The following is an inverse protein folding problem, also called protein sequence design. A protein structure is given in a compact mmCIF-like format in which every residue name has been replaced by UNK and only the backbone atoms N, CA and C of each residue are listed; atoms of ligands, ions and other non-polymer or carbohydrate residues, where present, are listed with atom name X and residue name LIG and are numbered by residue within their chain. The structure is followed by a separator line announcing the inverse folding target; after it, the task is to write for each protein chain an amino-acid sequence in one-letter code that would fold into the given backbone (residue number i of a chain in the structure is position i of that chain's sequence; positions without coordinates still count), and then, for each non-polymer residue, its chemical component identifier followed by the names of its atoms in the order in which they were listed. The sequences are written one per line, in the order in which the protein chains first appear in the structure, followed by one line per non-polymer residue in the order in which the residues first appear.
data_IF_703549198214
#
_entry.id   IF_703549198214
#
_cell.length_a   1.000
_cell.length_b   1.000
_cell.length_c   1.000
_cell.angle_alpha   90.00
_cell.angle_beta   90.00
_cell.angle_gamma   90.00
#
_symmetry.space_group_name_H-M   'P 1'
#
loop_
_entity.id
_entity.type
_entity.pdbx_description
1 polymer ?
#
# COMPACT_ATOMS: atom_id res chain seq x y z
N UNK A 1 -36.98 -2.04 44.57
CA UNK A 1 -36.64 -0.73 44.51
C UNK A 1 -38.02 -0.41 44.68
N UNK A 2 -38.67 0.73 45.86
CA UNK A 2 -40.02 0.82 45.88
C UNK A 2 -39.49 2.37 45.37
N UNK A 3 -40.99 2.42 44.15
CA UNK A 3 -41.10 4.01 43.59
C UNK A 3 -40.62 4.93 44.88
N UNK A 4 -41.59 4.77 46.04
CA UNK A 4 -41.68 5.77 46.82
C UNK A 4 -40.02 6.25 47.98
N UNK A 5 -39.24 5.95 47.12
CA UNK A 5 -37.87 6.06 47.51
C UNK A 5 -36.97 7.10 46.69
N UNK A 6 -37.44 7.68 45.44
CA UNK A 6 -36.57 8.61 44.49
C UNK A 6 -36.50 9.61 44.92
N UNK A 7 -36.05 10.57 45.75
CA UNK A 7 -35.70 11.89 45.58
C UNK A 7 -35.82 12.35 44.22
N UNK A 8 -36.66 13.15 44.15
CA UNK A 8 -36.85 14.15 42.53
C UNK A 8 -35.68 15.22 43.15
N UNK A 9 -35.27 15.99 42.48
CA UNK A 9 -34.23 17.01 43.38
C UNK A 9 -35.40 18.06 42.83
N UNK A 10 -35.30 18.94 43.88
CA UNK A 10 -36.01 20.28 44.16
C UNK A 10 -35.70 21.35 43.14
N UNK A 11 -34.43 21.13 42.63
CA UNK A 11 -34.04 22.34 41.75
C UNK A 11 -34.19 21.45 39.84
N UNK A 12 -35.18 21.24 39.05
CA UNK A 12 -35.02 20.79 38.16
C UNK A 12 -35.10 22.05 37.34
N UNK A 13 -33.09 22.22 36.90
CA UNK A 13 -32.55 22.80 35.82
C UNK A 13 -33.40 22.58 34.66
N UNK A 14 -33.56 23.19 33.69
CA UNK A 14 -34.23 23.12 32.11
C UNK A 14 -33.60 21.70 31.56
N UNK A 15 -34.39 20.87 31.36
CA UNK A 15 -34.39 19.56 30.37
C UNK A 15 -33.33 20.12 29.45
N UNK A 16 -32.32 18.58 29.39
CA UNK A 16 -31.63 18.39 28.52
C UNK A 16 -32.02 17.04 27.72
N UNK A 17 -31.75 17.59 26.44
CA UNK A 17 -31.73 16.47 25.53
C UNK A 17 -30.76 15.53 25.50
N UNK A 18 -30.18 14.28 26.13
CA UNK A 18 -29.12 13.47 26.91
C UNK A 18 -28.91 12.75 25.20
N UNK A 19 -28.82 12.22 24.73
CA UNK A 19 -28.47 11.26 23.78
C UNK A 19 -27.92 9.90 24.35
N UNK A 20 -28.51 8.82 24.66
CA UNK A 20 -28.42 8.06 25.85
C UNK A 20 -26.92 7.00 25.79
N UNK A 21 -26.95 7.07 24.51
CA UNK A 21 -25.83 6.15 23.67
C UNK A 21 -24.33 7.04 23.47
N UNK A 22 -24.32 8.00 23.76
CA UNK A 22 -23.28 8.50 23.83
C UNK A 22 -22.36 9.04 25.02
N UNK A 23 -21.08 8.56 24.30
CA UNK A 23 -20.36 9.01 26.15
C UNK A 23 -20.45 10.59 26.41
N UNK A 24 -20.78 11.33 25.82
CA UNK A 24 -20.81 12.80 26.32
C UNK A 24 -22.06 13.48 26.52
N UNK A 25 -23.18 12.46 25.94
CA UNK A 25 -24.24 12.70 26.00
C UNK A 25 -24.91 13.78 24.26
N UNK A 26 -24.12 13.89 23.63
CA UNK A 26 -24.58 14.90 22.85
C UNK A 26 -24.58 13.93 21.44
N UNK A 27 -25.34 14.03 20.49
CA UNK A 27 -25.52 13.79 19.90
C UNK A 27 -24.60 13.85 18.37
N UNK A 28 -24.01 13.13 17.48
CA UNK A 28 -23.20 13.05 16.89
C UNK A 28 -23.62 11.91 15.63
N UNK A 29 -23.81 12.36 14.13
CA UNK A 29 -23.88 11.78 12.88
C UNK A 29 -23.33 10.52 12.81
N UNK A 30 -21.48 10.60 13.59
CA UNK A 30 -20.88 9.90 13.35
C UNK A 30 -21.47 8.63 14.14
N UNK A 31 -21.69 8.90 15.59
CA UNK A 31 -21.97 8.27 16.66
C UNK A 31 -22.81 7.42 16.25
N UNK A 32 -24.15 7.52 15.67
CA UNK A 32 -25.84 7.10 15.34
C UNK A 32 -25.24 6.43 14.13
N UNK A 33 -24.52 6.55 12.80
CA UNK A 33 -24.37 5.69 11.83
C UNK A 33 -23.48 4.50 12.57
N UNK A 34 -22.44 4.99 13.20
CA UNK A 34 -21.90 3.72 13.39
C UNK A 34 -22.89 2.98 14.59
N UNK A 35 -23.58 3.11 15.08
CA UNK A 35 -24.67 2.64 16.04
C UNK A 35 -25.51 1.77 15.44
N UNK A 36 -26.04 2.05 14.31
CA UNK A 36 -27.32 1.48 13.52
C UNK A 36 -26.33 0.01 12.82
N UNK A 37 -24.72 0.82 12.51
CA UNK A 37 -24.14 0.04 11.90
C UNK A 37 -23.61 -0.87 12.75
N UNK A 38 -23.85 -1.05 13.64
CA UNK A 38 -22.64 -1.99 15.03
C UNK A 38 -22.35 -3.52 14.09
N UNK A 39 -23.48 -3.77 14.13
CA UNK A 39 -24.44 -5.60 13.35
C UNK A 39 -23.04 -5.26 12.12
N UNK A 40 -23.08 -4.46 11.14
CA UNK A 40 -21.82 -4.27 10.52
C UNK A 40 -20.28 -4.53 10.05
N UNK A 41 -20.16 -3.46 11.49
CA UNK A 41 -19.07 -3.17 11.39
C UNK A 41 -18.35 -3.61 12.97
N UNK A 42 -18.99 -4.51 13.67
CA UNK A 42 -18.22 -5.51 14.86
C UNK A 42 -18.04 -4.60 15.69
N UNK A 43 -17.21 -4.61 17.12
CA UNK A 43 -16.13 -4.17 17.83
C UNK A 43 -15.04 -3.13 16.91
N UNK A 44 -14.98 -2.06 17.28
CA UNK A 44 -13.56 -1.66 17.01
C UNK A 44 -12.45 -2.39 17.52
N UNK A 45 -11.77 -2.99 16.79
CA UNK A 45 -10.41 -3.87 17.18
C UNK A 45 -9.38 -2.60 17.23
N UNK A 46 -8.67 -3.29 18.13
CA UNK A 46 -7.92 -1.79 18.74
C UNK A 46 -6.69 -2.25 18.12
N UNK A 47 -6.18 -3.28 17.32
CA UNK A 47 -5.50 -3.45 16.09
C UNK A 47 -5.36 -2.89 14.82
N UNK A 48 -6.51 -2.44 14.54
CA UNK A 48 -6.68 -1.43 13.09
C UNK A 48 -6.28 0.27 13.66
N UNK A 49 -6.91 0.54 14.96
CA UNK A 49 -6.08 1.79 15.53
C UNK A 49 -4.46 1.33 15.52
N UNK A 50 -4.06 0.71 15.85
CA UNK A 50 -2.28 0.39 16.48
C UNK A 50 -1.86 0.24 14.41
N UNK A 51 -2.11 -0.08 13.84
CA UNK A 51 -1.79 -0.21 12.18
C UNK A 51 -1.67 1.33 11.57
N UNK A 52 -3.20 2.06 12.09
CA UNK A 52 -3.50 3.01 10.98
C UNK A 52 -3.13 4.16 11.95
N UNK A 53 -2.61 4.54 13.34
CA UNK A 53 -2.81 5.63 14.42
C UNK A 53 -0.84 5.70 14.15
N UNK A 54 -0.41 4.59 14.04
CA UNK A 54 1.11 4.62 14.50
C UNK A 54 1.95 5.53 12.78
N UNK A 55 2.86 5.61 13.28
CA UNK A 55 3.65 6.62 11.96
C UNK A 55 4.54 5.28 11.32
N UNK A 56 3.91 4.62 11.08
CA UNK A 56 4.28 3.44 9.88
C UNK A 56 4.26 3.97 8.37
N UNK A 57 5.51 4.08 7.88
CA UNK A 57 5.00 4.27 6.88
C UNK A 57 4.48 3.66 5.17
N UNK A 58 3.46 4.52 4.57
CA UNK A 58 2.49 3.98 3.95
C UNK A 58 2.28 2.55 3.20
N UNK A 59 3.63 2.06 2.63
CA UNK A 59 4.13 0.99 2.53
C UNK A 59 4.11 -0.30 3.48
N UNK A 60 4.36 0.18 4.25
CA UNK A 60 4.68 -0.97 5.45
C UNK A 60 3.22 -0.83 6.15
N UNK A 61 2.58 0.10 6.33
CA UNK A 61 1.16 -0.32 7.04
C UNK A 61 0.48 -1.01 5.98
N UNK A 62 0.31 -0.69 4.83
CA UNK A 62 -0.62 -1.60 3.63
C UNK A 62 -0.25 -2.83 3.27
N UNK A 63 0.96 -3.12 3.84
CA UNK A 63 1.27 -4.79 3.55
C UNK A 63 1.57 -5.03 5.23
N UNK A 64 1.59 -4.90 6.08
CA UNK A 64 0.80 -5.96 7.14
C UNK A 64 -1.10 -5.32 7.58
N UNK A 65 -1.49 -4.65 6.77
CA UNK A 65 -2.84 -4.59 6.74
C UNK A 65 -3.47 -5.73 5.96
N UNK A 66 -2.76 -6.08 4.91
CA UNK A 66 -3.07 -6.75 3.70
C UNK A 66 -3.11 -8.10 4.43
N UNK A 67 -1.53 -8.18 5.14
CA UNK A 67 -1.24 -9.58 5.94
C UNK A 67 -2.18 -9.97 7.04
N UNK A 68 -2.63 -9.15 7.76
CA UNK A 68 -3.34 -9.75 9.32
C UNK A 68 -4.98 -9.52 8.80
N UNK A 69 -5.29 -8.56 7.61
CA UNK A 69 -6.76 -9.40 6.87
C UNK A 69 -7.10 -10.13 6.11
N UNK A 70 -5.94 -10.85 5.99
CA UNK A 70 -6.11 -12.53 5.15
C UNK A 70 -6.44 -11.71 3.70
N UNK A 71 -5.73 -11.02 3.38
CA UNK A 71 -5.91 -10.10 1.82
C UNK A 71 -4.89 -10.85 0.82
N UNK A 72 -4.20 -11.26 1.75
CA UNK A 72 -2.67 -11.91 0.52
C UNK A 72 -3.21 -13.11 0.06
N UNK A 73 -2.80 -13.48 -1.68
CA UNK A 73 -2.94 -14.59 -2.01
C UNK A 73 -2.80 -15.99 -1.86
N UNK A 74 -2.77 -16.78 -0.53
CA UNK A 74 -1.76 -17.45 -0.01
C UNK A 74 -2.70 -18.65 -0.41
N UNK A 75 -1.72 -20.17 -0.50
CA UNK A 75 -2.26 -21.37 -0.60
C UNK A 75 -3.54 -21.56 0.13
N UNK A 76 -3.59 -21.36 1.12
CA UNK A 76 -4.83 -21.48 1.97
C UNK A 76 -6.10 -21.29 1.48
N UNK A 77 -6.08 -20.08 0.41
CA UNK A 77 -6.99 -19.55 -0.44
C UNK A 77 -7.53 -20.11 -1.86
N UNK A 78 -6.57 -20.82 -1.84
CA UNK A 78 -6.42 -21.65 -3.75
C UNK A 78 -6.95 -23.25 -3.33
N UNK A 79 -7.94 -23.53 -3.87
CA UNK A 79 -8.58 -25.14 -4.02
C UNK A 79 -7.57 -26.35 -4.11
N UNK A 80 -6.22 -25.84 -4.29
CA UNK A 80 -5.20 -27.11 -4.24
C UNK A 80 -4.19 -27.00 -3.11
N UNK A 81 -4.25 -27.74 -2.37
CA UNK A 81 -3.23 -27.55 -1.14
C UNK A 81 -1.68 -27.28 -1.56
N UNK A 82 -1.34 -26.00 -1.64
CA UNK A 82 -0.19 -25.95 -1.61
C UNK A 82 0.52 -25.84 -1.17
N UNK A 83 1.71 -26.29 -0.50
CA UNK A 83 2.67 -26.72 0.23
C UNK A 83 3.76 -25.04 0.32
N UNK A 84 3.92 -24.94 1.72
CA UNK A 84 4.85 -23.57 1.86
C UNK A 84 6.16 -23.90 0.45
N UNK A 85 6.85 -22.85 0.43
CA UNK A 85 7.52 -22.42 -0.77
C UNK A 85 9.04 -22.69 -0.29
N UNK A 86 8.94 -22.54 1.39
CA UNK A 86 10.05 -22.53 2.16
C UNK A 86 10.84 -23.44 3.26
N UNK A 87 9.68 -24.39 3.11
CA UNK A 87 10.03 -25.92 4.36
C UNK A 87 9.37 -26.98 3.51
N UNK A 88 8.67 -27.04 2.34
CA UNK A 88 7.69 -27.52 1.63
C UNK A 88 7.00 -28.87 2.49
N UNK A 89 6.70 -28.50 3.93
CA UNK A 89 6.04 -29.34 4.78
C UNK A 89 4.70 -29.26 5.35
N UNK A 90 3.84 -28.12 5.40
CA UNK A 90 3.06 -27.26 5.94
C UNK A 90 2.16 -26.81 4.57
N UNK A 91 0.80 -26.86 5.33
CA UNK A 91 0.03 -26.01 4.14
C UNK A 91 0.25 -24.34 4.26
N UNK A 92 0.34 -23.46 2.89
CA UNK A 92 0.85 -22.56 3.23
C UNK A 92 -0.43 -21.76 3.38
N UNK A 93 -0.31 -21.21 4.50
CA UNK A 93 -1.29 -19.80 5.23
C UNK A 93 -0.41 -18.72 5.90
N UNK A 94 -0.93 -17.41 5.92
CA UNK A 94 -0.34 -16.49 6.65
C UNK A 94 0.58 -16.33 7.46
N UNK A 95 0.03 -17.07 8.75
CA UNK A 95 0.74 -17.77 9.78
C UNK A 95 1.35 -18.66 9.76
N UNK A 96 1.59 -19.58 9.04
CA UNK A 96 2.82 -20.51 8.66
C UNK A 96 3.90 -19.62 8.12
N UNK A 97 3.91 -18.84 6.50
CA UNK A 97 4.86 -18.10 5.77
C UNK A 97 5.40 -17.31 7.07
N UNK A 98 4.20 -16.48 7.44
CA UNK A 98 5.19 -15.35 8.29
C UNK A 98 5.73 -15.61 9.84
N UNK A 99 5.16 -16.38 10.55
CA UNK A 99 5.83 -16.99 12.18
C UNK A 99 5.70 -18.45 12.09
N UNK A 100 5.24 -19.43 11.90
CA UNK A 100 5.58 -20.78 12.34
C UNK A 100 6.41 -21.41 11.33
N UNK A 101 6.56 -21.12 10.08
CA UNK A 101 7.56 -21.89 8.82
C UNK A 101 9.19 -21.78 9.61
N UNK A 102 10.05 -22.65 9.92
CA UNK A 102 11.19 -22.87 10.35
C UNK A 102 12.02 -21.71 9.75
N UNK A 103 11.90 -21.12 8.50
CA UNK A 103 12.74 -20.13 7.92
C UNK A 103 12.51 -18.76 8.62
N UNK A 104 10.66 -18.69 8.62
CA UNK A 104 10.21 -17.39 9.70
C UNK A 104 11.04 -17.14 11.03
N UNK A 105 10.72 -18.75 11.93
CA UNK A 105 11.25 -18.92 13.08
C UNK A 105 12.93 -18.26 13.06
N UNK A 106 13.64 -18.58 12.04
CA UNK A 106 14.86 -18.80 12.52
C UNK A 106 15.50 -16.52 11.88
N UNK A 107 14.31 -16.20 11.19
CA UNK A 107 14.29 -14.26 11.07
C UNK A 107 13.59 -13.85 12.25
N UNK A 108 12.52 -14.27 12.70
CA UNK A 108 12.20 -13.78 14.03
C UNK A 108 13.12 -14.19 15.05
N UNK A 109 14.03 -14.53 15.54
CA UNK A 109 14.86 -14.36 16.46
C UNK A 109 16.15 -13.73 16.26
N UNK A 110 16.59 -13.85 14.96
CA UNK A 110 17.66 -13.05 14.19
C UNK A 110 17.28 -11.87 14.50
N UNK A 111 15.75 -11.17 14.37
CA UNK A 111 15.58 -9.79 13.24
C UNK A 111 15.95 -8.70 14.80
N UNK A 112 15.84 -7.17 14.74
CA UNK A 112 15.71 -6.47 15.34
C UNK A 112 15.12 -6.10 16.32
N UNK A 113 14.01 -7.09 16.73
CA UNK A 113 13.09 -7.12 17.72
C UNK A 113 12.91 -8.86 18.06
N UNK A 114 14.00 -9.14 18.48
CA UNK A 114 14.14 -10.99 18.39
C UNK A 114 12.82 -11.30 19.05
N UNK A 115 12.25 -12.61 18.75
CA UNK A 115 10.88 -12.87 19.37
C UNK A 115 11.31 -14.69 19.01
N UNK A 116 11.20 -15.27 20.13
CA UNK A 116 10.98 -16.52 20.08
C UNK A 116 9.26 -17.24 19.40
N UNK A 117 9.43 -16.77 18.20
CA UNK A 117 7.81 -16.76 17.51
C UNK A 117 7.23 -18.34 17.94
N UNK A 118 7.34 -19.91 17.70
CA UNK A 118 7.47 -20.16 18.30
C UNK A 118 6.85 -21.00 19.32
N UNK A 119 7.17 -19.72 20.74
CA UNK A 119 6.49 -20.19 21.86
C UNK A 119 5.31 -19.52 21.58
N UNK A 120 4.82 -18.78 20.92
CA UNK A 120 3.23 -17.47 20.94
C UNK A 120 2.72 -18.90 19.99
N UNK A 121 1.62 -19.64 21.00
CA UNK A 121 0.73 -19.93 20.25
C UNK A 121 -0.20 -20.01 20.19
N UNK A 122 -0.87 -19.70 18.81
CA UNK A 122 -1.78 -18.72 18.26
C UNK A 122 -2.52 -19.60 16.86
N UNK A 123 -3.69 -19.12 16.72
CA UNK A 123 -4.86 -20.01 15.81
C UNK A 123 -4.47 -19.29 14.33
N UNK A 124 -4.61 -18.25 14.03
CA UNK A 124 -4.75 -16.64 13.25
C UNK A 124 -3.35 -15.69 13.82
N UNK A 125 -2.86 -15.18 12.59
CA UNK A 125 -1.71 -14.18 12.17
C UNK A 125 -2.34 -12.77 12.67
N UNK A 126 -3.72 -12.67 12.58
CA UNK A 126 -4.26 -11.62 13.97
C UNK A 126 -4.50 -11.68 15.24
N UNK A 127 -4.54 -13.08 15.66
CA UNK A 127 -4.14 -13.51 17.10
C UNK A 127 -2.87 -13.15 17.58
N UNK A 128 -1.86 -13.52 17.01
CA UNK A 128 -0.75 -13.48 17.01
C UNK A 128 -0.11 -11.74 17.10
N UNK A 129 -0.71 -10.90 16.21
CA UNK A 129 0.01 -9.51 16.48
C UNK A 129 -1.29 -8.76 17.75
N UNK A 130 -2.48 -9.62 18.34
CA UNK A 130 -2.65 -8.84 19.66
C UNK A 130 -2.35 -9.53 20.33
N UNK A 131 -2.24 -10.75 20.88
CA UNK A 131 -1.29 -11.25 22.47
C UNK A 131 -0.16 -10.34 22.06
N UNK A 132 0.79 -10.13 21.15
CA UNK A 132 2.04 -9.58 21.08
C UNK A 132 2.28 -7.91 21.72
N UNK A 133 0.99 -6.88 20.88
CA UNK A 133 0.85 -5.54 21.08
C UNK A 133 0.18 -5.04 21.94
N UNK A 134 -0.89 -6.15 22.54
CA UNK A 134 -2.10 -5.78 23.81
C UNK A 134 -0.97 -5.21 25.58
N UNK A 135 -0.05 -6.11 25.44
CA UNK A 135 0.82 -5.52 27.20
C UNK A 135 1.85 -4.46 26.57
N UNK A 136 1.95 -4.20 24.93
CA UNK A 136 3.26 -3.46 24.98
C UNK A 136 2.64 -1.75 24.97
N UNK A 137 3.89 -1.08 25.61
CA UNK A 137 3.80 0.67 25.32
C UNK A 137 3.43 0.75 23.83
N UNK A 138 3.29 2.52 23.46
CA UNK A 138 3.16 2.74 22.35
C UNK A 138 4.52 2.60 21.58
N UNK A 139 5.80 2.89 22.03
CA UNK A 139 6.83 3.03 21.61
C UNK A 139 7.76 1.38 21.22
N UNK A 140 7.61 0.65 22.31
CA UNK A 140 7.91 -0.93 22.13
C UNK A 140 6.80 -1.60 20.36
N UNK A 141 5.58 -1.43 20.68
CA UNK A 141 4.49 -1.38 20.42
C UNK A 141 4.60 -1.30 18.80
N UNK A 142 4.74 0.14 18.09
CA UNK A 142 5.71 0.42 17.27
C UNK A 142 6.72 -0.19 16.66
N UNK A 143 8.14 -0.20 17.33
CA UNK A 143 8.98 -0.80 16.99
C UNK A 143 8.63 -2.45 16.81
N UNK A 144 7.77 -3.39 17.61
CA UNK A 144 6.95 -4.91 17.24
C UNK A 144 6.46 -4.18 15.91
N UNK A 145 5.74 -3.49 15.63
CA UNK A 145 4.70 -3.44 14.44
C UNK A 145 5.42 -3.55 13.11
N UNK A 146 6.47 -2.68 13.00
CA UNK A 146 7.43 -2.25 12.40
C UNK A 146 8.20 -3.10 11.54
N UNK A 147 8.58 -3.87 12.70
CA UNK A 147 9.76 -5.18 12.35
C UNK A 147 9.05 -5.95 11.94
N UNK A 148 7.51 -6.37 12.28
CA UNK A 148 6.61 -7.02 11.58
C UNK A 148 6.55 -6.90 10.44
N UNK A 149 6.32 -5.51 9.87
CA UNK A 149 6.08 -4.93 8.73
C UNK A 149 7.03 -5.50 7.56
N UNK A 150 8.26 -5.64 8.01
CA UNK A 150 9.47 -5.46 7.33
C UNK A 150 9.48 -7.09 7.26
N UNK A 151 9.38 -7.85 8.55
CA UNK A 151 9.74 -9.53 8.67
C UNK A 151 8.40 -10.07 7.21
N UNK A 152 7.08 -9.43 6.73
CA UNK A 152 6.30 -9.49 6.23
C UNK A 152 6.28 -9.31 4.68
N UNK A 153 7.06 -7.86 4.81
CA UNK A 153 7.31 -7.26 3.00
C UNK A 153 8.76 -8.38 2.48
N UNK A 154 9.44 -8.97 3.53
CA UNK A 154 10.65 -9.32 2.80
C UNK A 154 9.99 -11.00 2.45
N UNK A 155 9.96 -12.00 3.71
CA UNK A 155 8.81 -13.13 3.32
C UNK A 155 7.92 -13.03 1.91
N UNK A 156 7.35 -12.08 2.01
CA UNK A 156 6.46 -11.88 0.92
C UNK A 156 7.39 -11.71 -0.31
N UNK A 157 7.87 -11.10 -0.98
CA UNK A 157 8.75 -11.04 -1.84
C UNK A 157 9.39 -11.96 -1.95
N UNK A 158 9.89 -12.76 -1.07
CA UNK A 158 10.98 -14.16 -1.82
C UNK A 158 9.99 -15.44 -1.75
N UNK A 159 8.61 -15.51 -1.08
CA UNK A 159 7.81 -16.42 -1.74
C UNK A 159 6.92 -15.67 -2.97
N UNK A 160 6.93 -14.82 -3.12
CA UNK A 160 6.12 -14.32 -4.50
C UNK A 160 7.76 -15.24 -5.78
N UNK A 161 8.84 -14.89 -5.44
CA UNK A 161 9.83 -15.24 -6.42
C UNK A 161 10.09 -16.66 -6.49
N UNK A 162 9.82 -17.29 -5.47
CA UNK A 162 9.97 -19.30 -5.78
C UNK A 162 8.43 -19.46 -6.59
N UNK A 163 7.67 -18.71 -6.20
CA UNK A 163 6.10 -19.00 -7.13
C UNK A 163 6.77 -18.65 -8.78
N UNK A 164 7.19 -17.69 -8.98
CA UNK A 164 7.40 -17.28 -10.32
C UNK A 164 8.97 -18.23 -10.85
N UNK A 165 9.19 -18.91 -10.31
CA UNK A 165 10.06 -20.33 -10.43
C UNK A 165 11.67 -20.00 -10.52
N UNK A 166 11.80 -18.88 -9.74
CA UNK A 166 13.52 -18.64 -8.88
C UNK A 166 13.58 -19.88 -7.64
N UNK A 167 14.89 -20.04 -7.60
CA UNK A 167 15.32 -20.60 -6.51
C UNK A 167 14.77 -20.43 -5.36
N UNK A 168 14.03 -21.40 -4.59
CA UNK A 168 13.22 -21.34 -3.29
C UNK A 168 14.08 -21.13 -2.08
N UNK A 169 15.22 -21.20 -1.93
CA UNK A 169 15.89 -21.14 -1.00
C UNK A 169 17.00 -20.07 -0.29
N UNK A 170 16.23 -18.70 -0.10
CA UNK A 170 17.17 -17.68 0.04
C UNK A 170 18.02 -18.31 1.65
N UNK A 171 19.53 -17.84 1.47
CA UNK A 171 19.98 -17.78 2.46
C UNK A 171 19.37 -17.18 3.49
N UNK A 172 19.40 -17.95 4.77
CA UNK A 172 18.79 -17.06 5.90
C UNK A 172 19.41 -15.95 6.15
N UNK A 173 20.69 -15.98 6.25
CA UNK A 173 21.52 -14.44 6.66
C UNK A 173 21.91 -13.52 5.80
N UNK A 174 21.14 -13.48 4.43
CA UNK A 174 20.72 -12.71 3.41
C UNK A 174 19.48 -12.42 4.23
N UNK A 175 18.30 -12.82 3.71
CA UNK A 175 17.11 -12.55 4.43
C UNK A 175 17.39 -11.68 5.92
N UNK A 176 17.60 -12.15 6.99
CA UNK A 176 18.39 -10.94 8.03
C UNK A 176 19.08 -9.56 7.89
N UNK A 177 19.85 -9.83 6.67
CA UNK A 177 20.61 -8.54 6.50
C UNK A 177 20.03 -7.81 5.69
N UNK A 178 18.45 -8.07 4.93
CA UNK A 178 17.85 -7.28 4.51
C UNK A 178 16.79 -6.72 5.02
N UNK A 179 16.37 -7.83 5.99
CA UNK A 179 15.47 -7.35 7.55
C UNK A 179 15.77 -6.11 8.14
N UNK A 180 17.25 -6.43 8.78
CA UNK A 180 18.11 -5.47 9.36
C UNK A 180 18.20 -3.83 8.49
N UNK A 181 18.56 -3.88 7.59
CA UNK A 181 18.44 -2.94 6.77
C UNK A 181 17.18 -2.10 6.55
N UNK A 182 16.15 -2.76 6.04
CA UNK A 182 15.15 -2.16 5.99
C UNK A 182 14.14 -1.89 7.15
N UNK A 183 14.85 -2.29 8.13
CA UNK A 183 14.43 -1.65 9.30
C UNK A 183 15.13 -0.72 9.65
N UNK A 184 16.08 -0.16 9.79
CA UNK A 184 17.14 1.17 10.01
C UNK A 184 16.48 1.63 9.23
N UNK A 185 16.10 1.85 7.75
CA UNK A 185 15.70 2.70 6.75
C UNK A 185 14.63 3.00 6.99
N UNK A 186 13.48 2.34 8.02
CA UNK A 186 12.20 2.89 8.35
C UNK A 186 12.48 3.08 9.80
N UNK A 187 12.90 2.61 10.56
CA UNK A 187 13.62 3.46 11.87
C UNK A 187 13.77 4.71 11.90
N UNK A 188 14.43 5.06 11.29
CA UNK A 188 15.40 6.72 11.12
C UNK A 188 14.47 7.40 10.69
N UNK A 189 13.23 7.03 9.90
CA UNK A 189 12.19 7.78 9.31
C UNK A 189 11.63 9.00 10.46
N UNK A 190 11.48 8.34 11.40
CA UNK A 190 10.81 8.69 12.86
C UNK A 190 12.03 10.05 13.35
N UNK A 191 13.69 9.59 13.50
CA UNK A 191 14.55 10.30 13.96
C UNK A 191 14.63 11.59 13.49
N UNK A 192 14.95 11.60 12.28
CA UNK A 192 14.37 12.83 11.49
C UNK A 192 13.86 13.96 11.10
N UNK A 193 12.67 13.67 12.17
CA UNK A 193 11.88 15.04 12.38
C UNK A 193 10.54 15.66 11.31
N UNK A 194 11.39 15.16 10.02
CA UNK A 194 10.91 15.91 8.57
C UNK A 194 10.08 15.15 8.78
N UNK A 195 8.48 15.30 9.30
CA UNK A 195 7.43 14.79 8.72
C UNK A 195 7.18 15.47 7.43
N UNK A 196 7.49 15.19 6.03
CA UNK A 196 6.73 15.56 4.87
C UNK A 196 5.49 14.76 4.90
N UNK A 197 4.76 15.17 5.76
CA UNK A 197 3.34 15.44 5.96
C UNK A 197 3.36 16.57 5.37
N UNK A 198 3.94 17.44 4.28
CA UNK A 198 3.12 18.17 3.45
C UNK A 198 4.06 18.74 2.42
N UNK A 199 4.28 17.74 1.47
CA UNK A 199 3.75 18.43 0.38
C UNK A 199 2.38 18.44 0.48
N UNK A 200 2.16 19.94 0.71
CA UNK A 200 0.44 20.51 0.58
C UNK A 200 -0.02 19.40 -0.78
N UNK A 201 -1.26 18.47 -0.53
CA UNK A 201 -1.92 18.31 -1.29
C UNK A 201 -2.42 19.81 -1.72
N UNK A 202 -1.91 20.17 -2.48
CA UNK A 202 -2.12 20.48 -4.20
C UNK A 202 -3.02 19.47 -4.37
N UNK A 203 -3.93 18.76 -4.04
CA UNK A 203 -5.49 18.93 -4.47
C UNK A 203 -4.94 20.29 -5.23
N UNK A 204 -4.12 20.45 -6.29
CA UNK A 204 -4.83 21.22 -7.45
C UNK A 204 -6.41 20.63 -7.32
N UNK A 205 -7.21 21.33 -7.94
CA UNK A 205 -8.51 20.81 -8.30
C UNK A 205 -7.97 20.07 -9.44
N UNK A 206 -8.21 19.10 -9.93
CA UNK A 206 -7.87 18.43 -11.10
C UNK A 206 -8.48 19.13 -12.04
N UNK A 207 -7.91 20.12 -12.44
CA UNK A 207 -8.79 21.14 -13.23
C UNK A 207 -8.99 20.10 -14.54
N UNK A 208 -10.60 19.96 -14.50
CA UNK A 208 -11.02 19.31 -15.27
C UNK A 208 -10.87 18.43 -16.54
N UNK A 209 -9.93 19.63 -17.31
CA UNK A 209 -9.40 19.94 -18.66
C UNK A 209 -9.98 18.44 -19.54
N UNK A 210 -9.47 17.29 -18.19
CA UNK A 210 -9.94 15.78 -18.84
C UNK A 210 -11.54 15.62 -19.10
N UNK A 211 -12.18 16.47 -18.73
CA UNK A 211 -13.89 16.32 -18.89
C UNK A 211 -14.09 16.83 -19.98
N UNK A 212 -13.55 17.94 -20.63
CA UNK A 212 -13.97 18.78 -21.75
C UNK A 212 -13.35 18.46 -23.20
N UNK A 213 -12.13 18.02 -22.96
CA UNK A 213 -11.35 17.51 -24.37
C UNK A 213 -11.98 16.02 -24.62
N UNK A 214 -12.81 16.06 -26.07
CA UNK A 214 -12.80 14.75 -26.70
C UNK A 214 -12.08 13.43 -26.95
N UNK A 215 -10.62 13.91 -27.16
CA UNK A 215 -9.61 12.80 -27.69
C UNK A 215 -9.14 12.59 -26.60
N UNK A 216 -8.30 11.38 -25.91
CA UNK A 216 -7.39 11.68 -24.57
C UNK A 216 -6.25 10.32 -25.31
N UNK A 217 -4.76 10.80 -24.94
CA UNK A 217 -4.41 9.72 -25.42
C UNK A 217 -3.66 9.21 -23.68
N UNK A 218 -3.56 8.26 -23.37
CA UNK A 218 -2.70 7.31 -22.28
C UNK A 218 -1.39 7.07 -22.68
N UNK A 219 -0.38 6.99 -21.88
CA UNK A 219 1.06 6.95 -22.04
C UNK A 219 1.59 6.64 -21.41
N UNK A 220 2.40 5.43 -21.33
CA UNK A 220 3.29 4.66 -20.23
C UNK A 220 4.42 4.20 -20.87
N UNK A 221 6.03 4.32 -20.04
CA UNK A 221 6.85 3.93 -20.82
C UNK A 221 7.76 3.28 -19.86
N UNK A 222 8.44 2.13 -19.81
CA UNK A 222 9.04 0.85 -19.18
C UNK A 222 10.60 0.77 -19.76
N UNK A 223 11.02 0.55 -17.93
CA UNK A 223 13.02 0.30 -18.50
C UNK A 223 12.79 -0.94 -18.32
N UNK A 224 14.19 -1.81 -19.02
CA UNK A 224 14.37 -2.67 -18.40
C UNK A 224 16.21 -3.10 -18.53
N UNK A 225 17.43 -2.99 -18.32
CA UNK A 225 18.91 -2.98 -18.29
C UNK A 225 18.90 -2.91 -19.72
N UNK A 226 18.68 -1.65 -20.00
CA UNK A 226 18.99 -1.15 -21.79
C UNK A 226 18.34 -0.89 -22.46
N UNK A 227 17.05 -1.46 -22.55
CA UNK A 227 15.78 -1.61 -23.17
C UNK A 227 14.54 -1.06 -22.56
N UNK A 228 14.03 0.12 -23.84
CA UNK A 228 12.99 0.84 -23.27
C UNK A 228 11.65 -0.32 -23.75
N UNK A 229 10.66 0.02 -23.04
CA UNK A 229 9.36 -0.32 -24.04
C UNK A 229 8.96 0.66 -23.75
N UNK A 230 7.78 1.34 -24.46
CA UNK A 230 6.70 2.29 -24.65
C UNK A 230 5.63 2.19 -25.52
N UNK A 231 4.48 2.40 -25.00
CA UNK A 231 2.84 2.36 -24.91
C UNK A 231 2.21 3.60 -24.99
N UNK A 232 0.98 3.60 -26.00
CA UNK A 232 -0.23 4.89 -25.51
C UNK A 232 -1.31 4.22 -25.63
N UNK A 233 -2.41 4.31 -25.53
CA UNK A 233 -4.06 4.37 -25.81
C UNK A 233 -4.46 5.40 -25.97
N UNK A 234 -5.05 6.07 -27.39
CA UNK A 234 -5.70 6.93 -27.97
C UNK A 234 -7.14 6.28 -27.80
N UNK A 235 -8.29 7.26 -27.07
CA UNK A 235 -9.60 7.53 -26.80
C UNK A 235 -10.48 8.16 -27.58
N UNK A 236 -11.07 8.11 -28.64
CA UNK A 236 -12.09 9.19 -29.18
C UNK A 236 -13.29 8.79 -28.46
N UNK A 237 -13.80 10.24 -27.30
CA UNK A 237 -15.05 10.15 -26.66
C UNK A 237 -16.07 10.35 -27.53
N UNK A 238 -15.86 11.00 -28.64
CA UNK A 238 -17.42 11.12 -29.77
C UNK A 238 -17.37 10.22 -30.36
N UNK A 239 -17.01 9.18 -30.65
CA UNK A 239 -17.18 8.09 -31.54
C UNK A 239 -17.02 6.80 -31.03
N UNK A 240 -16.47 7.17 -29.77
CA UNK A 240 -15.99 5.65 -28.82
C UNK A 240 -15.45 4.88 -29.41
N UNK A 241 -14.92 5.11 -30.31
CA UNK A 241 -13.27 4.33 -30.73
C UNK A 241 -11.87 4.78 -30.15
N UNK A 242 -11.31 3.44 -30.03
CA UNK A 242 -9.78 3.30 -29.15
C UNK A 242 -9.20 2.55 -29.99
N UNK A 243 -7.29 2.86 -30.05
CA UNK A 243 -6.55 2.32 -30.61
C UNK A 243 -5.42 2.57 -29.53
N UNK A 244 -4.11 1.51 -29.65
CA UNK A 244 -3.31 1.27 -28.92
C UNK A 244 -1.87 1.42 -30.10
N UNK A 245 -0.50 1.45 -29.35
CA UNK A 245 0.56 0.80 -30.31
C UNK A 245 1.35 0.97 -28.96
N UNK A 246 2.53 0.14 -29.02
CA UNK A 246 3.42 -0.32 -28.04
C UNK A 246 4.77 -0.32 -29.40
N UNK A 247 5.77 0.29 -28.55
CA UNK A 247 7.15 -0.07 -29.29
C UNK A 247 7.92 -0.04 -28.25
N UNK A 248 9.39 -0.69 -28.75
CA UNK A 248 10.29 -0.84 -27.98
C UNK A 248 12.04 -0.82 -28.60
N UNK A 249 13.06 -0.01 -28.11
CA UNK A 249 14.08 0.53 -28.39
C UNK A 249 14.79 0.14 -27.59
N UNK A 250 16.28 0.39 -27.58
CA UNK A 250 17.37 1.18 -26.95
C UNK A 250 17.03 2.27 -26.09
N UNK A 251 17.15 2.12 -25.08
CA UNK A 251 17.37 3.78 -24.21
C UNK A 251 18.21 3.47 -22.51
N UNK A 252 18.48 4.47 -22.18
CA UNK A 252 19.28 4.57 -20.90
C UNK A 252 18.67 4.62 -19.16
N UNK A 253 17.67 4.77 -19.60
CA UNK A 253 16.38 4.80 -18.30
C UNK A 253 15.17 5.22 -18.49
N UNK A 254 14.98 4.93 -17.06
CA UNK A 254 13.02 4.97 -17.26
C UNK A 254 12.63 6.22 -17.96
N UNK A 255 13.10 7.48 -17.36
CA UNK A 255 12.73 8.49 -18.05
C UNK A 255 12.26 8.59 -19.61
N UNK A 256 13.47 8.18 -20.41
CA UNK A 256 14.17 8.08 -21.57
C UNK A 256 12.72 7.52 -21.89
N UNK A 257 12.38 6.14 -21.48
CA UNK A 257 11.10 5.04 -21.90
C UNK A 257 9.96 6.58 -21.84
N UNK A 258 9.62 6.73 -21.06
CA UNK A 258 8.20 7.73 -20.77
C UNK A 258 8.30 8.72 -21.86
N UNK A 259 9.38 10.01 -22.12
CA UNK A 259 9.64 10.29 -23.09
C UNK A 259 9.39 9.75 -25.03
N UNK A 260 9.91 8.66 -24.87
CA UNK A 260 9.91 7.91 -26.00
C UNK A 260 8.25 7.70 -26.42
N UNK A 261 7.38 7.19 -25.19
CA UNK A 261 5.80 6.89 -25.10
C UNK A 261 5.25 8.17 -25.60
N UNK A 262 5.65 9.52 -25.33
CA UNK A 262 4.51 10.45 -25.37
C UNK A 262 5.67 10.79 -26.87
N UNK A 263 6.42 10.41 -26.96
CA UNK A 263 6.54 11.14 -28.88
C UNK A 263 6.20 10.05 -30.03
N UNK A 264 6.02 8.58 -29.47
CA UNK A 264 5.14 7.67 -30.42
C UNK A 264 3.49 8.04 -30.62
N UNK A 265 3.29 8.45 -29.37
CA UNK A 265 1.61 9.11 -28.73
C UNK A 265 1.74 10.30 -29.75
N UNK A 266 2.10 11.39 -29.77
CA UNK A 266 2.21 12.67 -30.59
C UNK A 266 2.70 12.49 -32.09
N UNK A 267 3.35 11.29 -32.57
CA UNK A 267 3.76 11.12 -33.70
C UNK A 267 2.54 10.44 -34.61
N UNK A 268 1.71 9.23 -33.98
CA UNK A 268 0.60 9.11 -34.45
C UNK A 268 -0.34 9.63 -34.10
N UNK A 269 -0.53 10.78 -33.18
CA UNK A 269 -1.94 11.95 -33.25
C UNK A 269 -2.23 12.44 -34.35
N UNK A 270 -0.30 12.92 -34.57
CA UNK A 270 -0.19 13.99 -36.34
C UNK A 270 -0.79 13.47 -37.07
N UNK A 271 0.09 11.87 -37.59
CA UNK A 271 -0.80 11.43 -38.63
C UNK A 271 -2.18 11.12 -38.74
N UNK A 272 -2.74 11.04 -37.59
CA UNK A 272 -4.52 10.96 -37.54
C UNK A 272 -5.30 12.03 -37.27
N UNK A 273 -4.56 13.50 -37.48
CA UNK A 273 -5.16 15.04 -37.43
C UNK A 273 -5.84 15.04 -36.18
N UNK A 274 -5.07 14.59 -35.20
CA UNK A 274 -5.77 14.45 -33.92
C UNK A 274 -4.93 16.15 -33.25
N UNK A 275 -5.57 17.26 -33.38
CA UNK A 275 -5.01 18.68 -33.61
C UNK A 275 -5.43 19.41 -32.22
N UNK A 276 -6.31 18.42 -31.88
CA UNK A 276 -7.08 19.07 -30.15
C UNK A 276 -7.48 17.64 -29.33
N UNK A 277 -6.37 17.41 -28.23
CA UNK A 277 -6.15 16.17 -27.75
C UNK A 277 -5.65 16.67 -26.36
N UNK A 278 -5.75 15.39 -25.03
CA UNK A 278 -5.08 15.53 -23.86
C UNK A 278 -4.72 14.51 -24.18
N UNK A 279 -3.17 14.36 -23.56
CA UNK A 279 -2.31 13.18 -23.32
C UNK A 279 -1.82 13.25 -21.49
N UNK A 280 -2.40 12.01 -20.99
CA UNK A 280 -2.66 11.91 -19.67
C UNK A 280 -1.06 10.86 -19.52
N UNK A 281 -0.25 11.72 -19.06
CA UNK A 281 0.79 10.83 -18.39
C UNK A 281 0.65 10.08 -16.56
N UNK A 282 1.72 9.23 -16.69
CA UNK A 282 1.81 9.20 -15.15
C UNK A 282 3.03 9.22 -14.35
N UNK A 283 3.95 9.89 -15.32
CA UNK A 283 5.63 10.55 -15.17
C UNK A 283 5.71 11.62 -14.79
N UNK A 284 5.51 12.50 -13.33
CA UNK A 284 5.30 13.91 -12.69
C UNK A 284 6.67 14.19 -13.67
N UNK A 285 7.68 13.41 -13.94
CA UNK A 285 9.23 14.32 -14.47
C UNK A 285 9.41 14.57 -15.15
N UNK A 286 8.43 13.73 -16.21
CA UNK A 286 8.20 14.54 -17.88
C UNK A 286 7.12 15.53 -17.93
N UNK A 287 6.10 15.63 -16.94
CA UNK A 287 5.14 16.43 -17.19
C UNK A 287 5.84 18.19 -16.35
N UNK A 288 6.79 17.69 -15.51
CA UNK A 288 6.99 19.43 -14.93
C UNK A 288 8.08 19.52 -16.22
N UNK A 289 9.21 18.60 -16.74
CA UNK A 289 9.70 19.12 -18.19
C UNK A 289 9.45 19.85 -18.71
N UNK A 290 7.97 19.26 -19.61
CA UNK A 290 7.43 20.27 -20.31
C UNK A 290 6.87 21.43 -19.99
N UNK A 291 6.02 21.62 -18.87
CA UNK A 291 5.57 22.40 -18.03
C UNK A 291 6.20 23.77 -17.88
N UNK A 292 7.67 22.95 -17.38
CA UNK A 292 9.14 24.35 -16.98
C UNK A 292 9.69 24.60 -18.12
N UNK A 293 9.72 23.75 -19.14
CA UNK A 293 10.29 23.87 -20.85
C UNK A 293 12.01 24.30 -20.75
N UNK A 294 12.29 23.05 -18.88
CA UNK A 294 13.36 22.93 -18.54
C UNK A 294 13.85 21.56 -18.77
N UNK A 295 14.81 21.15 -19.79
CA UNK A 295 15.40 19.73 -19.90
C UNK A 295 15.58 19.40 -18.81
N UNK A 296 15.47 17.56 -18.02
CA UNK A 296 16.20 17.19 -17.03
C UNK A 296 17.61 17.02 -17.62
N UNK A 297 18.28 16.06 -16.78
CA UNK A 297 20.03 15.76 -17.63
C UNK A 297 18.82 14.46 -18.11
N UNK A 298 19.06 14.52 -19.41
CA UNK A 298 18.46 13.36 -20.45
C UNK A 298 19.33 13.16 -21.12
N UNK A 299 20.29 12.41 -22.49
CA UNK A 299 20.45 12.88 -23.70
C UNK A 299 19.40 12.15 -24.66
N UNK A 300 19.02 13.37 -25.44
CA UNK A 300 18.46 12.20 -27.06
C UNK A 300 19.42 11.74 -27.95
N UNK A 301 19.32 10.36 -27.39
CA UNK A 301 20.05 9.73 -28.39
C UNK A 301 18.85 9.24 -30.04
N UNK A 302 19.66 9.58 -31.16
CA UNK A 302 18.58 9.72 -32.05
C UNK A 302 17.63 8.48 -32.65
N UNK A 303 16.33 8.37 -32.62
CA UNK A 303 15.73 7.74 -32.44
C UNK A 303 15.51 6.96 -34.14
N UNK A 304 16.59 6.21 -34.60
CA UNK A 304 16.36 5.61 -36.01
C UNK A 304 15.41 4.55 -35.82
N UNK A 305 14.05 4.87 -36.45
CA UNK A 305 12.76 3.71 -36.57
C UNK A 305 13.98 2.84 -37.57
N UNK A 306 13.87 1.49 -37.04
CA UNK A 306 14.16 0.23 -37.69
C UNK A 306 12.97 -0.34 -38.26
#
# INVERSE_FOLDING_TARGET
MRISQIQIAQELGNDLLIWKEANRGVFSVKEAYLMGQKSRFGSIEPLWKWIWKENLHPRMRMILWRAIAGALPTGDKFGAMQLCCFCSKEMESPLHIFVQCPSAVAIWFGSPVPIRSSMVSTDSLKSFVIELCSGLEPEPRYRFLLCLAVIIDTLWFFRNECRHGKDPNPNIHDLLRIVWKKYGEFSQYEDNGEVVLQKERICSEVDYIGSQKRKLIMVDGSFSKGKIGAGFLAWNRDTNDWFYEAKSAVGENAVVAEVFAWFIALQWATNNNWDDLVIIPDSSVVVDAFMKEKHPNWHCISWSLV
#
